data_IF_031435879077
#
_entry.id   IF_031435879077
#
_cell.length_a   1.000
_cell.length_b   1.000
_cell.length_c   1.000
_cell.angle_alpha   90.00
_cell.angle_beta   90.00
_cell.angle_gamma   90.00
#
_symmetry.space_group_name_H-M   'P 1'
#
loop_
_entity.id
_entity.type
_entity.pdbx_description
1 polymer ?
#
# COMPACT_ATOMS: atom_id res chain seq x y z
N UNK A 1 -7.11 -35.25 -50.03
CA UNK A 1 -7.08 -34.17 -50.08
C UNK A 1 -5.28 -33.91 -49.89
N UNK A 2 -4.31 -34.14 -50.69
CA UNK A 2 -3.36 -34.06 -50.30
C UNK A 2 -2.81 -32.62 -50.19
N UNK A 3 -2.39 -31.61 -49.04
CA UNK A 3 -2.11 -30.63 -49.41
C UNK A 3 -0.35 -30.70 -49.84
N UNK A 4 -0.36 -29.62 -50.47
CA UNK A 4 1.34 -29.77 -51.46
C UNK A 4 2.15 -29.20 -50.26
N UNK A 5 3.26 -29.42 -50.60
CA UNK A 5 4.48 -29.13 -49.77
C UNK A 5 4.69 -27.24 -49.80
N UNK A 6 3.76 -26.79 -50.42
CA UNK A 6 3.97 -25.37 -50.92
C UNK A 6 2.73 -24.56 -49.77
N UNK A 7 1.50 -25.81 -49.36
CA UNK A 7 0.41 -25.11 -49.11
C UNK A 7 0.98 -25.52 -47.05
N UNK A 8 1.71 -26.30 -47.32
CA UNK A 8 2.19 -26.57 -45.80
C UNK A 8 2.90 -25.00 -45.27
N UNK A 9 3.96 -24.41 -45.88
CA UNK A 9 4.69 -23.69 -45.95
C UNK A 9 3.83 -22.32 -44.96
N UNK A 10 3.00 -22.43 -46.12
CA UNK A 10 2.25 -21.22 -46.21
C UNK A 10 1.16 -21.02 -44.66
N UNK A 11 0.70 -21.83 -44.46
CA UNK A 11 -0.13 -22.13 -43.09
C UNK A 11 0.83 -22.08 -42.16
N UNK A 12 2.42 -22.43 -42.04
CA UNK A 12 3.19 -22.14 -41.08
C UNK A 12 3.10 -20.73 -40.63
N UNK A 13 3.45 -19.98 -41.55
CA UNK A 13 3.95 -18.62 -41.99
C UNK A 13 2.75 -17.71 -41.42
N UNK A 14 1.70 -17.99 -41.68
CA UNK A 14 0.50 -17.20 -41.24
C UNK A 14 0.03 -17.43 -39.89
N UNK A 15 0.64 -18.93 -39.06
CA UNK A 15 0.41 -18.85 -37.45
C UNK A 15 1.37 -18.54 -36.64
N UNK A 16 2.72 -18.00 -37.53
CA UNK A 16 3.58 -17.30 -37.05
C UNK A 16 3.72 -15.82 -37.35
N UNK A 17 2.56 -15.29 -37.54
CA UNK A 17 2.53 -14.10 -38.14
C UNK A 17 1.16 -13.28 -36.94
N UNK A 18 0.28 -14.68 -36.53
CA UNK A 18 -0.85 -13.93 -35.46
C UNK A 18 -0.10 -13.67 -34.23
N UNK A 19 -0.23 -12.32 -33.84
CA UNK A 19 0.21 -11.86 -32.66
C UNK A 19 -0.23 -12.28 -31.25
N UNK A 20 0.11 -13.88 -30.75
CA UNK A 20 0.17 -14.40 -29.59
C UNK A 20 0.18 -13.13 -28.81
N UNK A 21 -1.06 -12.59 -28.53
CA UNK A 21 -1.46 -12.09 -27.35
C UNK A 21 -1.39 -12.68 -26.18
N UNK A 22 0.20 -12.52 -25.74
CA UNK A 22 0.30 -12.62 -24.14
C UNK A 22 -0.58 -11.61 -23.80
N UNK A 23 -1.48 -12.19 -23.12
CA UNK A 23 -2.71 -11.54 -22.26
C UNK A 23 -1.88 -12.05 -20.71
N UNK A 24 -0.54 -10.93 -20.96
CA UNK A 24 -0.42 -10.28 -19.63
C UNK A 24 -1.55 -9.93 -18.65
N UNK A 25 -1.79 -9.69 -17.54
CA UNK A 25 -2.89 -9.21 -16.76
C UNK A 25 -2.28 -7.50 -16.11
N UNK A 26 -2.39 -6.78 -17.60
CA UNK A 26 -2.30 -5.32 -17.20
C UNK A 26 -3.50 -4.76 -17.16
N UNK A 27 -3.51 -3.77 -16.10
CA UNK A 27 -4.87 -2.71 -15.71
C UNK A 27 -4.74 -1.70 -16.90
N UNK A 28 -5.78 -1.52 -18.05
CA UNK A 28 -5.80 0.10 -18.67
C UNK A 28 -6.67 0.43 -17.88
N UNK A 29 -6.29 2.04 -17.80
CA UNK A 29 -7.53 3.10 -17.69
C UNK A 29 -8.28 3.07 -18.53
N UNK A 30 -8.35 2.59 -19.71
CA UNK A 30 -10.09 2.60 -20.46
C UNK A 30 -10.82 1.79 -20.39
N UNK A 31 -10.53 0.39 -19.69
CA UNK A 31 -10.85 -0.37 -19.41
C UNK A 31 -12.82 -0.34 -19.30
N UNK A 32 -13.23 0.72 -18.80
CA UNK A 32 -14.82 0.51 -18.39
C UNK A 32 -14.96 1.79 -19.87
N UNK A 33 -14.56 2.39 -20.80
CA UNK A 33 -15.06 3.69 -21.71
C UNK A 33 -16.35 2.95 -22.16
N UNK A 34 -16.20 1.96 -22.62
CA UNK A 34 -17.46 1.45 -23.58
C UNK A 34 -18.31 0.62 -22.74
N UNK A 35 -18.14 -0.29 -21.61
CA UNK A 35 -19.19 -0.85 -20.64
C UNK A 35 -20.05 0.20 -19.55
N UNK A 36 -19.08 0.91 -19.15
CA UNK A 36 -19.74 1.89 -17.98
C UNK A 36 -18.99 3.38 -18.00
N UNK A 37 -19.21 4.19 -19.09
CA UNK A 37 -18.69 5.42 -19.62
C UNK A 37 -18.50 6.45 -18.55
N UNK A 38 -19.54 6.37 -17.39
CA UNK A 38 -19.86 6.97 -16.54
C UNK A 38 -19.83 6.58 -14.77
N UNK A 39 -19.07 5.53 -15.14
CA UNK A 39 -18.65 4.55 -13.84
C UNK A 39 -17.31 5.62 -12.93
N UNK A 40 -16.82 6.60 -13.49
CA UNK A 40 -15.56 7.58 -12.82
C UNK A 40 -16.81 8.59 -12.26
N UNK A 41 -17.35 9.42 -13.05
CA UNK A 41 -18.34 10.23 -12.60
C UNK A 41 -19.32 9.43 -11.30
N UNK A 42 -19.53 8.60 -11.44
CA UNK A 42 -20.47 8.18 -10.08
C UNK A 42 -19.51 7.98 -9.52
N UNK A 43 -18.47 7.64 -9.41
CA UNK A 43 -17.61 7.05 -8.20
C UNK A 43 -16.91 8.44 -7.72
N UNK A 44 -16.98 9.50 -8.31
CA UNK A 44 -16.48 10.65 -7.86
C UNK A 44 -17.88 11.31 -7.21
N UNK A 45 -18.80 11.10 -7.80
CA UNK A 45 -20.21 12.33 -7.10
C UNK A 45 -20.40 11.53 -5.64
N UNK A 46 -20.29 10.11 -5.67
CA UNK A 46 -20.62 9.45 -4.38
C UNK A 46 -19.18 9.50 -2.98
N UNK A 47 -18.04 9.48 -3.29
CA UNK A 47 -17.19 10.08 -2.61
C UNK A 47 -17.16 11.55 -2.49
N UNK A 48 -17.41 12.46 -3.14
CA UNK A 48 -17.66 13.78 -2.95
C UNK A 48 -18.86 14.13 -2.09
N UNK A 49 -19.80 13.15 -2.26
CA UNK A 49 -20.86 13.73 -1.32
C UNK A 49 -20.52 13.18 0.13
N UNK A 50 -19.80 11.88 0.52
CA UNK A 50 -19.23 11.42 1.43
C UNK A 50 -18.24 11.92 2.15
N UNK A 51 -17.28 12.48 1.40
CA UNK A 51 -16.63 13.61 2.30
C UNK A 51 -16.73 15.03 2.57
N UNK A 52 -17.75 15.20 1.90
CA UNK A 52 -18.63 16.35 1.93
C UNK A 52 -19.26 16.19 3.19
N UNK A 53 -19.98 14.87 3.85
CA UNK A 53 -20.74 15.22 4.92
C UNK A 53 -19.58 14.59 6.02
N UNK A 54 -18.69 13.86 5.93
CA UNK A 54 -17.69 13.40 6.88
C UNK A 54 -16.36 13.77 6.37
N UNK A 55 -15.43 14.92 6.52
CA UNK A 55 -14.18 14.84 6.07
C UNK A 55 -13.14 13.22 6.45
N UNK A 56 -13.19 12.75 7.27
CA UNK A 56 -12.35 11.84 7.93
C UNK A 56 -12.76 10.23 6.56
N UNK A 57 -13.76 10.61 5.85
CA UNK A 57 -14.14 9.28 4.96
C UNK A 57 -13.08 9.52 3.96
N UNK A 58 -12.13 10.46 3.54
CA UNK A 58 -11.39 10.53 2.49
C UNK A 58 -9.99 9.28 2.97
N UNK A 59 -9.50 9.81 4.31
CA UNK A 59 -8.83 8.91 4.91
C UNK A 59 -9.30 7.26 5.19
N UNK A 60 -10.40 7.26 4.84
CA UNK A 60 -10.93 5.73 5.27
C UNK A 60 -11.05 4.90 4.19
N UNK A 61 -11.23 5.76 3.28
CA UNK A 61 -11.27 4.97 1.74
C UNK A 61 -9.72 4.75 1.03
N UNK A 62 -9.54 5.89 1.76
CA UNK A 62 -7.46 5.70 0.91
C UNK A 62 -6.83 4.10 1.64
N UNK A 63 -7.19 4.25 3.31
CA UNK A 63 -7.12 2.81 4.08
C UNK A 63 -7.43 2.19 3.35
N UNK A 64 -8.80 1.77 3.31
CA UNK A 64 -9.20 0.47 2.69
C UNK A 64 -8.47 0.16 1.33
N UNK A 65 -7.93 0.79 0.62
CA UNK A 65 -7.43 0.35 -0.83
C UNK A 65 -6.38 -0.01 -0.50
N UNK A 66 -5.69 0.61 0.41
CA UNK A 66 -4.00 0.73 0.65
C UNK A 66 -4.52 -0.96 1.31
N UNK A 67 -5.49 -1.63 2.16
CA UNK A 67 -5.61 -3.03 2.88
C UNK A 67 -5.96 -3.83 1.78
N UNK A 68 -6.72 -3.26 1.06
CA UNK A 68 -6.69 -4.45 -0.20
C UNK A 68 -5.68 -4.70 -0.60
N UNK A 69 -5.23 -3.60 -0.82
CA UNK A 69 -3.78 -4.05 -1.92
C UNK A 69 -2.67 -4.59 -1.31
N UNK A 70 -2.20 -4.39 -0.21
CA UNK A 70 -1.74 -4.88 0.94
C UNK A 70 -1.60 -6.50 1.08
N UNK A 71 -3.30 -6.75 1.27
CA UNK A 71 -3.16 -8.07 0.96
C UNK A 71 -3.11 -9.28 -0.01
N UNK A 72 -3.31 -8.56 -1.54
CA UNK A 72 -2.89 -8.91 -2.55
C UNK A 72 -1.01 -8.70 -2.61
N UNK A 73 -1.14 -7.87 -2.16
CA UNK A 73 0.44 -7.85 -2.35
C UNK A 73 1.42 -8.43 -1.44
N UNK A 74 0.91 -9.38 -0.71
CA UNK A 74 1.66 -9.99 0.52
C UNK A 74 2.30 -9.14 1.44
N UNK A 75 1.29 -8.43 2.25
CA UNK A 75 2.34 -7.60 2.78
C UNK A 75 2.86 -8.62 4.27
N UNK A 76 4.10 -8.00 4.85
CA UNK A 76 4.84 -8.85 5.63
C UNK A 76 4.10 -9.27 6.79
N UNK A 77 3.77 -10.56 6.95
CA UNK A 77 3.57 -11.12 7.81
C UNK A 77 5.24 -11.81 9.04
N UNK A 78 4.75 -11.25 9.91
CA UNK A 78 5.94 -11.45 10.73
C UNK A 78 5.32 -12.06 12.15
N UNK A 79 6.13 -12.74 12.22
CA UNK A 79 5.94 -13.85 13.70
C UNK A 79 6.26 -13.07 14.73
N UNK A 80 5.37 -12.82 15.48
CA UNK A 80 5.51 -12.41 17.06
C UNK A 80 6.16 -13.11 18.35
N UNK A 81 6.99 -13.07 18.06
CA UNK A 81 7.71 -13.69 19.59
C UNK A 81 6.61 -13.49 21.23
N UNK A 82 6.59 -14.41 21.35
CA UNK A 82 5.70 -14.48 23.11
C UNK A 82 6.55 -14.52 24.37
N UNK A 83 6.19 -14.44 24.99
CA UNK A 83 6.95 -15.04 26.61
C UNK A 83 7.14 -13.60 27.21
N UNK A 84 6.66 -12.29 26.98
CA UNK A 84 6.83 -10.98 27.54
C UNK A 84 6.45 -10.86 28.79
N UNK A 85 6.93 -10.97 29.98
CA UNK A 85 6.37 -10.92 31.44
C UNK A 85 5.78 -9.19 31.37
N UNK A 86 5.12 -8.94 32.85
CA UNK A 86 4.58 -8.50 33.06
C UNK A 86 5.57 -7.57 34.27
N UNK A 87 5.44 -5.74 34.38
CA UNK A 87 6.63 -5.67 35.05
C UNK A 87 6.15 -5.45 36.40
N UNK A 88 6.43 -5.68 37.97
CA UNK A 88 5.72 -5.35 39.27
C UNK A 88 5.70 -3.62 39.42
N UNK A 89 6.24 -2.82 38.82
CA UNK A 89 6.24 -1.39 39.04
C UNK A 89 6.37 -0.46 37.85
N UNK A 90 6.13 0.83 37.64
CA UNK A 90 6.67 1.61 36.20
C UNK A 90 7.91 2.60 36.62
N UNK A 91 8.56 3.18 35.82
CA UNK A 91 9.79 3.83 35.78
C UNK A 91 8.81 5.26 34.75
N UNK A 92 8.71 6.03 35.35
CA UNK A 92 8.25 7.78 35.09
C UNK A 92 10.18 8.48 34.74
N UNK A 93 10.63 8.15 35.84
CA UNK A 93 12.36 8.99 35.39
C UNK A 93 12.49 7.96 33.66
N UNK A 94 12.88 6.77 33.59
CA UNK A 94 13.01 5.59 32.43
C UNK A 94 12.28 6.44 31.06
N UNK A 95 10.88 6.73 31.52
CA UNK A 95 10.10 6.91 30.34
C UNK A 95 10.67 8.43 29.77
N UNK A 96 10.73 9.66 30.91
CA UNK A 96 10.71 10.84 30.37
C UNK A 96 12.57 11.22 29.93
N UNK A 97 13.49 9.94 29.94
CA UNK A 97 14.60 10.19 29.44
C UNK A 97 14.62 9.22 27.89
N UNK A 98 13.57 8.21 27.89
CA UNK A 98 13.60 7.31 26.72
C UNK A 98 12.38 7.62 26.30
N UNK A 99 11.64 8.10 25.95
CA UNK A 99 10.97 8.59 24.81
C UNK A 99 11.12 10.12 24.56
N UNK A 100 11.44 10.14 23.20
CA UNK A 100 11.38 11.81 22.28
C UNK A 100 9.85 12.34 22.43
N UNK A 101 10.36 13.94 22.74
CA UNK A 101 9.58 14.78 22.76
C UNK A 101 9.40 15.38 21.24
N UNK A 102 7.97 15.95 20.99
CA UNK A 102 7.83 16.22 19.97
C UNK A 102 8.74 17.59 19.61
N UNK A 103 9.49 17.81 20.30
CA UNK A 103 10.19 19.19 19.97
C UNK A 103 11.67 18.89 20.08
N UNK A 104 12.31 17.47 20.40
CA UNK A 104 13.30 17.16 20.10
C UNK A 104 13.98 17.36 19.19
N UNK A 105 15.30 17.69 19.23
CA UNK A 105 16.07 17.36 17.74
C UNK A 105 16.19 16.38 17.17
N UNK A 106 16.42 16.37 15.34
CA UNK A 106 16.56 15.09 15.22
C UNK A 106 18.04 13.94 15.85
N UNK A 107 18.95 14.33 15.91
CA UNK A 107 20.05 13.66 16.49
C UNK A 107 19.79 13.45 18.29
N UNK A 108 18.76 13.88 19.20
CA UNK A 108 18.24 13.36 20.02
C UNK A 108 17.47 12.51 19.81
N UNK A 109 16.68 12.30 18.96
CA UNK A 109 15.57 11.22 18.50
C UNK A 109 16.77 9.86 17.92
N UNK A 110 17.35 10.02 17.46
CA UNK A 110 18.51 9.09 16.84
C UNK A 110 18.92 8.05 18.08
N UNK A 111 19.26 9.24 18.99
CA UNK A 111 20.26 8.68 20.16
C UNK A 111 19.44 7.76 21.12
N UNK A 112 18.30 8.57 21.45
CA UNK A 112 17.07 7.31 21.83
C UNK A 112 16.95 5.90 21.76
N UNK A 113 16.52 6.00 19.98
CA UNK A 113 16.16 4.78 19.42
C UNK A 113 17.59 3.44 20.05
N UNK A 114 19.05 4.40 19.19
CA UNK A 114 20.06 3.36 19.50
C UNK A 114 20.17 3.24 20.87
N UNK A 115 20.01 3.71 21.76
CA UNK A 115 19.72 3.23 23.12
C UNK A 115 18.70 1.98 23.19
N UNK A 116 17.67 1.90 22.92
CA UNK A 116 16.73 0.61 22.77
C UNK A 116 17.36 -0.28 21.90
N UNK A 117 18.76 0.21 21.04
CA UNK A 117 19.10 -0.87 19.71
C UNK A 117 18.42 -1.06 18.51
N UNK A 118 17.48 0.18 18.33
CA UNK A 118 16.70 0.56 17.05
C UNK A 118 17.73 1.31 16.23
N UNK A 119 18.08 1.06 14.82
CA UNK A 119 18.48 2.41 13.97
C UNK A 119 18.06 3.23 13.04
N UNK A 120 18.65 3.82 12.43
CA UNK A 120 17.79 5.06 11.21
C UNK A 120 16.85 4.10 10.52
N UNK A 121 16.88 2.99 10.17
CA UNK A 121 16.42 2.12 9.28
C UNK A 121 14.97 1.69 9.83
N UNK A 122 14.89 1.74 10.84
CA UNK A 122 14.11 1.43 11.73
C UNK A 122 13.21 2.54 12.49
N UNK A 123 13.68 3.90 13.03
CA UNK A 123 13.38 4.67 12.69
C UNK A 123 11.90 5.31 11.65
N UNK A 124 12.87 5.29 10.44
CA UNK A 124 12.07 5.78 9.23
C UNK A 124 10.99 4.63 9.14
N UNK A 125 10.77 3.46 9.61
CA UNK A 125 10.07 2.53 9.25
C UNK A 125 8.89 3.08 9.85
N UNK A 126 9.43 2.90 11.45
CA UNK A 126 7.99 3.28 12.21
C UNK A 126 7.41 5.00 12.02
N UNK A 127 8.24 5.70 12.02
CA UNK A 127 7.83 7.11 10.99
C UNK A 127 6.41 7.14 10.48
N UNK A 128 6.69 6.14 9.74
CA UNK A 128 5.80 5.45 8.47
C UNK A 128 4.34 5.61 8.81
N UNK A 129 4.20 4.68 10.06
CA UNK A 129 2.92 4.78 10.62
C UNK A 129 2.46 6.54 11.25
N UNK A 130 3.39 7.49 11.58
CA UNK A 130 2.49 8.22 12.02
C UNK A 130 2.89 9.40 11.14
N UNK A 131 3.12 9.01 9.43
CA UNK A 131 2.68 9.69 8.73
C UNK A 131 1.05 9.51 8.24
N UNK A 132 0.72 8.16 7.94
CA UNK A 132 -0.38 7.41 7.71
C UNK A 132 -1.73 7.95 8.70
N UNK A 133 -1.21 8.20 10.45
CA UNK A 133 -2.25 8.87 11.52
C UNK A 133 -2.09 10.26 10.88
N UNK A 134 -1.00 10.99 10.62
CA UNK A 134 -0.95 12.55 10.46
C UNK A 134 -2.03 13.08 9.27
N UNK A 135 -1.84 11.80 8.44
CA UNK A 135 -2.99 12.64 6.97
C UNK A 135 -4.22 12.42 8.01
N UNK A 136 -4.49 11.63 8.19
CA UNK A 136 -6.24 11.10 9.55
C UNK A 136 -6.05 12.03 10.17
N UNK A 137 -5.31 12.69 10.63
CA UNK A 137 -5.30 14.03 11.83
C UNK A 137 -5.54 15.05 11.11
N UNK A 138 -4.98 15.57 9.79
CA UNK A 138 -4.97 16.69 8.99
C UNK A 138 -6.34 16.74 8.35
N UNK A 139 -7.22 15.98 7.93
CA UNK A 139 -8.18 15.44 7.73
C UNK A 139 -9.73 15.75 8.31
N UNK A 140 -9.54 15.63 9.67
CA UNK A 140 -10.61 16.03 10.29
C UNK A 140 -11.05 17.48 10.85
#
# INVERSE_FOLDING_TARGET
MALSMSGIVAVLMVLSLAPLSLGGGYLCPEYYDKSCPQVKEIVWSMVAKAVAKEPRMAASLLRLHFHDCFVKAGGPNWEVPLGRRDSLGASLSGSNNDIPAPNNTLPTIITKFKRQGLDIVDLVALAGEFLFSSLNSKIT
#
